data_IF_484334779697
#
_entry.id   IF_484334779697
#
_cell.length_a   1.000
_cell.length_b   1.000
_cell.length_c   1.000
_cell.angle_alpha   90.00
_cell.angle_beta   90.00
_cell.angle_gamma   90.00
#
_symmetry.space_group_name_H-M   'P 1'
#
loop_
_entity.id
_entity.type
_entity.pdbx_description
1 polymer ?
#
# COMPACT_ATOMS: atom_id res chain seq x y z
N UNK A 1 6.09 -76.93 -19.31
CA UNK A 1 7.26 -77.10 -18.90
C UNK A 1 7.64 -75.59 -18.83
N UNK A 2 7.92 -74.94 -17.68
CA UNK A 2 7.68 -73.30 -17.30
C UNK A 2 9.11 -72.40 -18.46
N UNK A 3 8.87 -71.69 -18.66
CA UNK A 3 9.95 -70.44 -18.88
C UNK A 3 9.61 -69.10 -18.22
N UNK A 4 9.80 -68.81 -16.70
CA UNK A 4 9.41 -67.51 -16.55
C UNK A 4 10.28 -66.31 -16.81
N UNK A 5 9.42 -65.05 -17.06
CA UNK A 5 9.71 -63.52 -17.60
C UNK A 5 10.61 -63.48 -15.97
N UNK A 6 11.82 -63.17 -16.03
CA UNK A 6 12.60 -62.48 -15.21
C UNK A 6 12.54 -60.78 -15.72
N UNK A 7 11.19 -60.11 -15.08
CA UNK A 7 11.27 -58.98 -14.48
C UNK A 7 12.14 -58.48 -13.38
N UNK A 8 13.14 -57.51 -13.61
CA UNK A 8 14.04 -56.97 -12.91
C UNK A 8 12.99 -55.97 -11.90
N UNK A 9 12.45 -56.22 -10.53
CA UNK A 9 11.84 -55.03 -9.93
C UNK A 9 12.97 -54.12 -9.67
N UNK A 10 12.66 -53.17 -9.92
CA UNK A 10 13.07 -51.44 -9.48
C UNK A 10 13.22 -51.35 -8.16
N UNK A 11 14.71 -50.68 -8.10
CA UNK A 11 15.65 -50.48 -6.99
C UNK A 11 14.73 -49.34 -6.55
N UNK A 12 13.88 -49.41 -4.99
CA UNK A 12 13.35 -48.70 -3.91
C UNK A 12 14.81 -47.76 -3.49
N UNK A 13 15.72 -47.98 -3.16
CA UNK A 13 16.82 -46.90 -3.06
C UNK A 13 17.39 -45.99 -3.03
N UNK A 14 16.80 -45.12 -4.93
CA UNK A 14 16.76 -43.96 -4.76
C UNK A 14 15.33 -42.96 -4.41
N UNK A 15 14.52 -43.53 -4.00
CA UNK A 15 13.68 -42.86 -3.33
C UNK A 15 14.06 -41.63 -2.10
N UNK A 16 14.53 -42.00 -1.13
CA UNK A 16 14.79 -40.60 -0.58
C UNK A 16 15.76 -39.97 -0.76
N UNK A 17 16.52 -40.43 -1.75
CA UNK A 17 17.78 -39.28 -2.50
C UNK A 17 16.52 -38.30 -3.59
N UNK A 18 15.40 -39.05 -4.28
CA UNK A 18 14.78 -37.79 -4.88
C UNK A 18 13.83 -37.34 -4.04
N UNK A 19 13.20 -37.59 -3.12
CA UNK A 19 12.43 -36.72 -2.09
C UNK A 19 13.44 -36.17 -1.62
N UNK A 20 14.64 -36.01 -1.30
CA UNK A 20 15.19 -35.13 -0.48
C UNK A 20 15.61 -33.72 -1.50
N UNK A 21 15.83 -34.42 -2.89
CA UNK A 21 16.10 -32.99 -3.94
C UNK A 21 15.06 -32.34 -4.13
N UNK A 22 13.66 -32.96 -4.33
CA UNK A 22 12.45 -32.51 -4.14
C UNK A 22 12.30 -31.45 -3.42
N UNK A 23 12.68 -32.08 -2.40
CA UNK A 23 12.45 -30.73 -0.76
C UNK A 23 13.48 -29.55 -0.80
N UNK A 24 14.76 -29.86 -1.20
CA UNK A 24 15.59 -29.07 -1.76
C UNK A 24 15.33 -28.21 -2.51
N UNK A 25 14.54 -28.24 -3.85
CA UNK A 25 13.80 -27.59 -4.85
C UNK A 25 13.06 -26.59 -4.02
N UNK A 26 11.98 -27.16 -3.81
CA UNK A 26 10.58 -26.87 -3.20
C UNK A 26 11.06 -26.00 -2.21
N UNK A 27 12.44 -25.81 -1.10
CA UNK A 27 12.38 -24.65 -0.22
C UNK A 27 13.25 -23.90 -1.13
N UNK A 28 14.03 -23.82 -1.94
CA UNK A 28 14.42 -22.58 -2.38
C UNK A 28 13.64 -22.15 -3.14
N UNK A 29 13.02 -22.53 -4.17
CA UNK A 29 11.63 -21.55 -4.53
C UNK A 29 10.75 -21.17 -3.62
N UNK A 30 10.60 -21.72 -2.62
CA UNK A 30 9.63 -20.97 -1.18
C UNK A 30 10.44 -20.03 -0.89
N UNK A 31 11.62 -20.09 -0.66
CA UNK A 31 12.86 -18.63 -0.40
C UNK A 31 12.54 -17.42 -1.12
N UNK A 32 12.63 -17.87 -2.55
CA UNK A 32 12.73 -16.92 -3.97
C UNK A 32 11.08 -16.19 -3.79
N UNK A 33 9.82 -17.29 -3.54
CA UNK A 33 8.73 -16.56 -3.50
C UNK A 33 8.56 -15.38 -2.08
N UNK A 34 9.45 -15.86 -1.25
CA UNK A 34 9.04 -14.99 0.02
C UNK A 34 9.87 -13.58 -0.31
N UNK A 35 11.33 -13.43 -1.10
CA UNK A 35 11.88 -12.15 -1.51
C UNK A 35 11.07 -11.87 -2.53
N UNK A 36 9.97 -12.13 -3.36
CA UNK A 36 9.29 -11.56 -3.74
C UNK A 36 7.96 -11.26 -3.98
N UNK A 37 7.36 -11.74 -2.74
CA UNK A 37 6.52 -11.09 -2.13
C UNK A 37 7.17 -10.20 -0.69
N UNK A 38 8.15 -9.91 -0.31
CA UNK A 38 8.80 -8.73 0.23
C UNK A 38 9.08 -7.54 -0.57
N UNK A 39 9.51 -7.55 -1.85
CA UNK A 39 9.45 -6.32 -2.63
C UNK A 39 8.59 -5.62 -3.09
N UNK A 40 7.08 -6.97 -3.46
CA UNK A 40 5.99 -6.77 -3.51
C UNK A 40 5.08 -5.93 -2.55
N UNK A 41 5.41 -6.20 -1.40
CA UNK A 41 4.60 -5.29 -0.08
C UNK A 41 5.67 -4.16 0.08
N UNK A 42 6.68 -3.76 -0.28
CA UNK A 42 7.41 -2.57 -0.29
C UNK A 42 6.87 -0.78 -0.92
N UNK A 43 5.90 -1.61 -1.94
CA UNK A 43 4.95 -0.34 -2.54
C UNK A 43 3.21 -0.53 -2.09
N UNK A 44 2.66 0.54 -2.35
CA UNK A 44 1.26 0.97 -2.32
C UNK A 44 0.53 -0.06 -3.69
N UNK A 45 -0.16 -0.93 -3.19
CA UNK A 45 -1.08 -1.47 -4.39
C UNK A 45 -2.10 -0.32 -5.78
N UNK A 46 -1.82 -0.93 -6.47
CA UNK A 46 -2.62 -0.20 -7.70
C UNK A 46 -4.25 0.39 -7.14
N UNK A 47 -4.56 1.46 -7.28
CA UNK A 47 -6.13 2.25 -6.93
C UNK A 47 -5.90 2.79 -5.47
N UNK A 48 -4.58 2.55 -4.74
CA UNK A 48 -4.48 3.03 -3.26
C UNK A 48 -4.90 4.63 -3.91
N UNK A 49 -5.90 5.56 -2.61
CA UNK A 49 -5.41 6.61 -2.42
C UNK A 49 -5.56 6.64 -0.92
N UNK A 50 -4.49 7.90 -0.70
CA UNK A 50 -4.62 8.36 0.76
C UNK A 50 -4.79 10.05 1.13
N UNK A 51 -6.27 9.74 1.85
CA UNK A 51 -7.10 11.41 1.59
C UNK A 51 -7.05 11.80 0.39
N UNK A 52 -8.00 10.82 -0.30
CA UNK A 52 -8.61 11.18 -1.63
C UNK A 52 -7.12 11.34 -2.76
N UNK A 53 -5.90 11.36 -2.37
CA UNK A 53 -4.84 11.72 -3.01
C UNK A 53 -4.40 10.36 -3.90
N UNK A 54 -4.03 10.53 -4.89
CA UNK A 54 -3.50 8.77 -5.75
C UNK A 54 -2.13 8.57 -4.72
N UNK A 55 -1.87 7.14 -4.26
CA UNK A 55 -0.38 7.07 -4.04
C UNK A 55 -0.06 5.60 -4.69
N UNK A 56 -0.80 5.17 -5.70
CA UNK A 56 -0.60 3.96 -6.00
C UNK A 56 0.71 3.77 -6.32
N UNK A 57 1.58 2.46 -6.29
CA UNK A 57 3.11 1.97 -6.46
C UNK A 57 3.84 3.10 -5.81
N UNK A 58 3.41 3.94 -4.90
CA UNK A 58 4.57 4.29 -3.72
C UNK A 58 4.82 3.69 -2.72
N UNK A 59 6.21 4.08 -2.36
CA UNK A 59 6.30 3.52 -0.81
C UNK A 59 5.49 4.50 0.08
N UNK A 60 5.50 4.17 1.24
CA UNK A 60 4.97 4.83 2.58
C UNK A 60 5.34 6.23 2.40
N UNK A 61 6.62 6.20 3.07
CA UNK A 61 6.82 7.36 3.18
C UNK A 61 7.20 8.51 1.79
N UNK A 62 6.95 8.12 0.28
CA UNK A 62 7.02 9.07 -0.45
C UNK A 62 5.38 9.08 -0.54
N UNK A 63 4.63 8.30 -0.28
CA UNK A 63 3.13 8.81 0.28
C UNK A 63 2.65 9.85 0.62
N UNK A 64 3.09 9.49 2.14
CA UNK A 64 3.31 10.57 2.79
C UNK A 64 3.97 11.89 2.24
N UNK A 65 4.94 12.47 1.42
CA UNK A 65 5.51 13.44 0.96
C UNK A 65 4.49 13.72 0.03
N UNK A 66 4.19 12.85 -0.76
CA UNK A 66 3.16 13.15 -2.20
C UNK A 66 1.94 14.07 -1.16
N UNK A 67 1.19 13.12 -0.30
CA UNK A 67 -0.04 14.13 0.37
C UNK A 67 0.50 14.91 1.09
N UNK A 68 1.59 15.58 1.48
CA UNK A 68 2.05 16.27 1.93
C UNK A 68 2.05 17.58 0.73
N UNK A 69 2.45 17.51 0.27
CA UNK A 69 2.43 18.58 -1.38
C UNK A 69 1.42 18.48 -1.84
N UNK A 70 0.63 17.64 -1.77
CA UNK A 70 -0.98 17.64 -2.44
C UNK A 70 -1.82 18.73 -1.74
N UNK A 71 -1.51 18.65 0.23
CA UNK A 71 -2.41 19.38 0.91
C UNK A 71 -1.71 20.82 1.32
N UNK A 72 -0.23 21.16 1.00
CA UNK A 72 -0.09 23.05 0.54
C UNK A 72 -0.48 23.48 -0.46
N UNK A 73 -1.13 22.66 -1.13
CA UNK A 73 -1.68 23.70 -2.33
C UNK A 73 -2.63 24.82 -1.58
N UNK A 74 -2.89 25.97 -2.43
CA UNK A 74 -3.75 26.84 -2.06
C UNK A 74 -5.47 26.37 -2.40
N UNK A 75 -6.42 27.06 -1.56
CA UNK A 75 -7.71 26.56 -2.21
C UNK A 75 -8.09 27.63 -2.70
N UNK A 76 -9.04 27.75 -3.96
CA UNK A 76 -9.54 28.93 -4.48
C UNK A 76 -11.14 28.96 -4.29
N UNK A 77 -11.41 30.00 -3.79
CA UNK A 77 -12.24 30.91 -3.17
C UNK A 77 -12.95 31.29 -4.09
N UNK A 78 -14.40 31.11 -4.82
CA UNK A 78 -14.96 31.99 -5.50
C UNK A 78 -15.86 32.62 -5.12
N UNK A 79 -15.58 33.89 -4.72
CA UNK A 79 -16.68 34.89 -4.51
C UNK A 79 -16.84 36.09 -5.94
N UNK A 80 -17.89 36.09 -6.16
CA UNK A 80 -18.81 36.87 -7.33
C UNK A 80 -17.55 36.41 -8.49
N UNK A 81 -17.44 37.27 -9.11
CA UNK A 81 -15.94 37.08 -10.52
C UNK A 81 -14.84 37.00 -9.78
N UNK A 82 -14.46 37.00 -8.84
CA UNK A 82 -13.05 36.99 -7.82
C UNK A 82 -12.82 35.63 -8.00
N UNK A 83 -11.87 35.32 -7.88
CA UNK A 83 -11.28 34.16 -7.55
C UNK A 83 -9.55 34.47 -6.38
N UNK A 84 -10.30 34.11 -5.17
CA UNK A 84 -8.80 34.21 -4.00
C UNK A 84 -8.14 33.06 -3.42
N UNK A 85 -7.38 32.67 -3.62
CA UNK A 85 -6.38 31.90 -2.91
C UNK A 85 -6.69 31.97 -1.90
N UNK A 86 -6.61 30.82 -1.21
CA UNK A 86 -6.83 30.34 0.55
C UNK A 86 -5.72 29.35 0.78
N UNK A 87 -4.93 29.83 1.44
CA UNK A 87 -3.46 28.91 1.89
C UNK A 87 -3.46 28.35 3.18
N UNK A 88 -3.33 27.07 2.96
CA UNK A 88 -3.78 26.15 4.16
C UNK A 88 -2.87 26.39 5.27
N UNK A 89 -1.80 27.62 5.47
CA UNK A 89 -1.18 27.93 6.67
C UNK A 89 -1.64 28.86 7.06
N UNK A 90 -2.87 29.97 6.66
CA UNK A 90 -3.53 31.41 6.84
C UNK A 90 -4.45 30.21 8.02
N UNK A 91 -5.05 29.55 7.83
CA UNK A 91 -6.00 28.46 8.62
C UNK A 91 -5.27 27.99 9.55
N UNK A 92 -4.40 27.71 9.57
CA UNK A 92 -3.40 26.55 10.40
C UNK A 92 -4.04 25.13 10.18
N UNK A 93 -3.86 25.07 9.10
CA UNK A 93 -3.92 23.83 8.64
C UNK A 93 -3.15 22.53 8.39
N UNK A 94 -3.29 21.22 9.54
CA UNK A 94 -2.49 20.76 9.86
C UNK A 94 -2.95 18.96 10.01
N UNK A 95 -2.12 18.71 8.88
CA UNK A 95 -2.33 17.02 9.02
C UNK A 95 -2.32 15.87 10.26
N UNK A 96 -2.93 15.52 10.63
CA UNK A 96 -2.43 14.35 11.84
C UNK A 96 -1.88 12.94 11.35
N UNK A 97 -0.52 13.19 11.14
CA UNK A 97 0.10 11.98 10.61
C UNK A 97 0.74 10.74 11.58
N UNK A 98 0.20 11.20 13.18
CA UNK A 98 0.01 10.06 13.83
C UNK A 98 -1.11 9.33 13.93
N UNK A 99 -2.28 9.64 13.26
CA UNK A 99 -2.81 8.68 13.32
C UNK A 99 -3.10 8.24 11.62
N UNK A 100 -2.66 9.35 10.84
CA UNK A 100 -2.45 8.57 8.74
C UNK A 100 -1.43 7.83 9.40
N UNK A 101 -0.15 7.90 10.10
CA UNK A 101 0.74 6.57 9.90
C UNK A 101 -0.73 5.15 10.37
N UNK A 102 -0.62 5.48 11.47
CA UNK A 102 -1.46 4.69 12.61
C UNK A 102 -2.68 3.33 10.96
N UNK A 103 -3.29 3.67 10.58
CA UNK A 103 -4.21 3.51 9.24
C UNK A 103 -3.52 3.05 8.42
N UNK A 104 -2.26 3.57 8.05
CA UNK A 104 -1.43 2.67 7.12
C UNK A 104 -1.01 1.90 7.36
N UNK A 105 -0.15 1.68 8.55
CA UNK A 105 0.27 0.48 9.05
C UNK A 105 -0.80 -0.63 9.31
N UNK A 106 -2.02 -0.52 10.07
CA UNK A 106 -3.31 -1.21 9.88
C UNK A 106 -3.69 -1.72 8.14
N UNK A 107 -3.54 -0.69 7.45
CA UNK A 107 -4.02 -1.18 5.68
C UNK A 107 -2.65 -2.25 5.17
N UNK A 108 -1.56 -1.67 5.89
CA UNK A 108 -0.43 -2.86 5.18
C UNK A 108 -0.47 -4.27 5.86
N UNK A 109 -0.78 -4.11 7.45
CA UNK A 109 -1.09 -5.34 8.37
C UNK A 109 -2.14 -6.12 7.60
N UNK A 110 -3.30 -5.72 7.36
CA UNK A 110 -4.73 -6.35 6.51
C UNK A 110 -3.70 -6.99 5.51
N UNK A 111 -3.26 -5.79 4.99
CA UNK A 111 -3.34 -6.64 3.17
C UNK A 111 -1.62 -7.65 3.21
N UNK A 112 -1.01 -8.21 4.65
CA UNK A 112 0.00 -9.01 4.59
C UNK A 112 -0.68 -10.28 5.26
N UNK A 113 0.44 -11.13 5.71
CA UNK A 113 0.53 -12.51 6.69
C UNK A 113 0.31 -13.34 5.27
N UNK A 114 -0.37 -14.76 6.03
CA UNK A 114 -0.05 -15.81 4.42
C UNK A 114 -1.16 -15.60 3.39
N UNK A 115 -2.38 -15.30 3.91
CA UNK A 115 -3.35 -14.54 3.08
C UNK A 115 -2.97 -14.11 2.22
N UNK A 116 -2.67 -12.61 2.15
CA UNK A 116 -1.44 -11.79 0.72
C UNK A 116 -0.10 -13.18 0.65
N UNK A 117 0.60 -13.57 1.29
CA UNK A 117 1.20 -14.52 0.49
C UNK A 117 0.75 -15.88 -0.30
N UNK A 118 -0.27 -16.05 -0.38
CA UNK A 118 -1.15 -17.02 -1.00
C UNK A 118 -1.80 -16.01 -2.26
N UNK A 119 -1.82 -14.61 -2.22
CA UNK A 119 -2.45 -14.25 -3.16
C UNK A 119 -1.36 -14.11 -4.20
N UNK A 120 -0.37 -13.29 -3.61
CA UNK A 120 0.97 -13.59 -4.29
C UNK A 120 0.97 -14.92 -5.09
N UNK A 121 1.50 -15.96 -4.62
CA UNK A 121 1.87 -17.35 -5.04
C UNK A 121 0.36 -17.44 -6.44
N UNK A 122 -0.55 -17.14 -6.46
CA UNK A 122 -1.87 -17.42 -6.80
C UNK A 122 -1.75 -16.12 -8.46
N UNK A 123 -0.91 -14.98 -8.04
CA UNK A 123 -0.69 -13.81 -8.93
C UNK A 123 -1.79 -13.02 -9.00
N UNK A 124 -2.86 -13.05 -7.61
CA UNK A 124 -3.91 -12.01 -7.74
C UNK A 124 -3.16 -10.87 -7.11
N UNK A 125 -3.55 -9.50 -7.54
CA UNK A 125 -3.31 -7.60 -7.17
C UNK A 125 -3.83 -8.03 -6.44
N UNK A 126 -2.90 -6.77 -5.36
CA UNK A 126 -3.18 -6.84 -3.39
C UNK A 126 -4.81 -5.45 -3.75
N UNK A 127 -5.69 -5.61 -3.40
CA UNK A 127 -7.12 -4.83 -3.21
C UNK A 127 -6.42 -3.22 -3.35
N UNK A 128 -7.21 -2.08 -4.31
CA UNK A 128 -6.61 -1.06 -3.71
C UNK A 128 -7.48 -0.56 -2.62
N UNK A 129 -6.57 0.12 -1.35
CA UNK A 129 -7.51 0.89 -0.23
C UNK A 129 -7.49 2.18 -0.30
N UNK A 130 -8.58 2.89 0.47
CA UNK A 130 -9.11 4.07 0.75
C UNK A 130 -8.86 4.33 1.99
N UNK A 131 -7.59 5.26 2.22
CA UNK A 131 -6.70 5.24 3.43
C UNK A 131 -7.30 6.64 3.88
N UNK A 132 -8.25 7.14 4.94
CA UNK A 132 -8.93 8.43 5.41
C UNK A 132 -7.09 9.09 5.62
N UNK A 133 -7.10 10.38 5.91
CA UNK A 133 -6.40 11.22 6.38
C UNK A 133 -7.35 12.03 7.32
N UNK A 134 -6.99 12.19 8.88
CA UNK A 134 -7.06 13.28 9.69
C UNK A 134 -6.77 14.38 9.90
N UNK A 135 -7.61 15.64 9.77
CA UNK A 135 -6.74 16.74 9.37
C UNK A 135 -7.54 18.07 10.44
N UNK A 136 -7.02 19.06 10.99
CA UNK A 136 -7.55 20.11 11.50
C UNK A 136 -7.08 21.34 10.81
N UNK A 137 -7.71 22.01 11.32
CA UNK A 137 -7.69 23.97 11.16
C UNK A 137 -8.40 24.82 12.02
N UNK A 138 -8.06 25.71 12.22
CA UNK A 138 -8.62 27.24 12.70
C UNK A 138 -9.49 27.78 12.57
N UNK A 139 -10.90 27.55 12.95
CA UNK A 139 -11.88 28.42 12.42
C UNK A 139 -11.90 29.71 12.88
N UNK A 140 -11.21 30.09 13.96
CA UNK A 140 -11.18 31.50 14.49
C UNK A 140 -10.36 32.23 13.20
N UNK A 141 -9.02 31.13 12.63
CA UNK A 141 -8.47 31.73 11.69
C UNK A 141 -9.43 31.84 10.17
N UNK A 142 -9.97 31.12 10.06
CA UNK A 142 -10.70 31.23 8.92
C UNK A 142 -12.03 31.87 9.06
N UNK A 143 -12.25 32.49 10.14
CA UNK A 143 -13.89 33.23 10.03
C UNK A 143 -13.00 34.37 9.85
N UNK A 144 -11.77 34.80 10.28
CA UNK A 144 -10.96 36.34 10.10
C UNK A 144 -10.90 36.30 8.90
N UNK A 145 -10.22 35.20 8.34
CA UNK A 145 -10.41 35.30 6.55
C UNK A 145 -10.89 35.70 5.97
N UNK A 146 -12.47 35.09 6.38
CA UNK A 146 -13.42 35.14 5.51
C UNK A 146 -13.83 36.61 5.53
N UNK A 147 -13.51 37.32 7.04
CA UNK A 147 -14.25 38.89 7.19
C UNK A 147 -13.41 39.88 6.93
N UNK A 148 -12.10 39.60 6.11
CA UNK A 148 -11.59 40.27 5.62
C UNK A 148 -11.62 40.54 3.86
N UNK A 149 -11.89 39.10 3.81
CA UNK A 149 -12.11 38.97 2.39
C UNK A 149 -13.64 40.01 2.10
N UNK A 150 -14.53 39.90 2.69
CA UNK A 150 -16.16 40.55 2.68
C UNK A 150 -16.07 41.86 2.68
N UNK A 151 -15.16 42.31 3.37
CA UNK A 151 -14.48 44.05 3.45
C UNK A 151 -14.04 44.79 2.30
N UNK A 152 -13.20 43.47 1.62
CA UNK A 152 -12.35 43.87 0.55
C UNK A 152 -13.08 43.92 -1.24
N UNK A 153 -14.34 43.20 -0.70
CA UNK A 153 -15.68 43.06 -1.94
C UNK A 153 -16.83 43.03 -1.52
#
# INVERSE_FOLDING_TARGET
MLLGLAIPHRRERGNRFWWFLIALVGAALLVWQWQGYRQARAYLAPGTTLGGVPVSGLSPDEAVERVTTAYSAPVLLHYEETTIPLYPDEVAFRINWETTRAALEEAHARAGGVRGFLAHLFRRPPPAAHIPIEATYSEEALRDFLSLVAQQY
#
